data_IF_283322445764
#
_entry.id   IF_283322445764
#
_cell.length_a   1.000
_cell.length_b   1.000
_cell.length_c   1.000
_cell.angle_alpha   90.00
_cell.angle_beta   90.00
_cell.angle_gamma   90.00
#
_symmetry.space_group_name_H-M   'P 1'
#
loop_
_entity.id
_entity.type
_entity.pdbx_description
1 polymer ?
#
# COMPACT_ATOMS: atom_id res chain seq x y z
N UNK A 1 -19.49 2.83 0.89
CA UNK A 1 -18.40 1.79 0.83
C UNK A 1 -17.00 2.35 1.02
N UNK A 2 -16.81 4.10 0.85
CA UNK A 2 -15.81 4.27 0.41
C UNK A 2 -15.39 4.74 1.77
N UNK A 3 -16.17 5.14 2.40
CA UNK A 3 -15.93 6.02 4.12
C UNK A 3 -14.95 4.75 4.67
N UNK A 4 -15.73 3.66 4.64
CA UNK A 4 -15.23 2.53 5.50
C UNK A 4 -13.82 2.11 5.35
N UNK A 5 -13.22 2.41 3.50
CA UNK A 5 -12.19 1.85 2.85
C UNK A 5 -11.22 3.13 3.48
N UNK A 6 -11.93 4.09 3.16
CA UNK A 6 -10.73 5.72 3.83
C UNK A 6 -10.01 5.28 4.81
N UNK A 7 -11.21 5.62 6.47
CA UNK A 7 -10.36 5.06 7.37
C UNK A 7 -9.68 3.94 7.50
N UNK A 8 -9.80 2.92 6.83
CA UNK A 8 -8.91 1.34 7.31
C UNK A 8 -7.90 2.34 6.42
N UNK A 9 -7.57 2.23 4.90
CA UNK A 9 -6.37 3.11 4.16
C UNK A 9 -5.60 4.22 4.84
N UNK A 10 -6.29 4.95 5.89
CA UNK A 10 -5.43 5.71 6.38
C UNK A 10 -4.88 5.42 7.42
N UNK A 11 -5.87 4.36 8.39
CA UNK A 11 -5.06 3.66 9.46
C UNK A 11 -3.96 3.35 9.88
N UNK A 12 -3.76 2.26 8.61
CA UNK A 12 -3.18 1.41 7.91
C UNK A 12 -1.61 2.51 7.42
N UNK A 13 -2.07 3.03 6.64
CA UNK A 13 -0.83 4.26 6.52
C UNK A 13 -0.20 5.09 7.49
N UNK A 14 -0.98 5.51 8.55
CA UNK A 14 -0.07 5.89 9.67
C UNK A 14 0.39 5.38 10.57
N UNK A 15 0.31 3.59 10.64
CA UNK A 15 1.15 2.65 10.99
C UNK A 15 2.47 2.40 10.22
N UNK A 16 2.44 2.23 8.50
CA UNK A 16 3.34 2.11 7.32
C UNK A 16 4.56 3.55 7.82
N UNK A 17 3.67 4.99 8.45
CA UNK A 17 4.40 5.82 8.60
C UNK A 17 5.25 6.05 9.87
N UNK A 18 4.66 4.92 11.10
CA UNK A 18 5.49 4.97 12.06
C UNK A 18 6.68 4.17 11.92
N UNK A 19 6.42 3.33 11.33
CA UNK A 19 7.46 2.10 11.19
C UNK A 19 8.15 2.77 9.87
N UNK A 20 7.83 3.43 8.95
CA UNK A 20 9.11 3.78 8.10
C UNK A 20 9.85 5.35 8.73
N UNK A 21 9.16 6.12 9.45
CA UNK A 21 10.33 7.16 10.37
C UNK A 21 11.54 6.29 11.06
N UNK A 22 10.56 5.36 11.76
CA UNK A 22 11.54 4.40 12.63
C UNK A 22 12.77 3.80 12.09
N UNK A 23 12.59 3.43 11.05
CA UNK A 23 13.58 2.80 9.90
C UNK A 23 14.37 3.98 9.47
N UNK A 24 13.87 5.22 9.21
CA UNK A 24 14.95 5.93 8.53
C UNK A 24 15.93 6.57 9.61
N UNK A 25 15.56 6.34 10.53
CA UNK A 25 15.87 7.11 11.81
C UNK A 25 16.83 5.51 12.72
N UNK A 26 16.54 4.46 12.45
CA UNK A 26 17.97 3.28 12.79
C UNK A 26 18.52 3.43 11.78
N UNK A 27 18.65 3.40 10.31
CA UNK A 27 19.59 3.41 9.37
C UNK A 27 20.39 4.65 9.71
N UNK A 28 20.12 5.88 10.05
CA UNK A 28 21.11 6.84 10.38
C UNK A 28 21.88 6.69 11.67
N UNK A 29 21.24 5.90 12.13
CA UNK A 29 21.95 5.70 14.04
C UNK A 29 22.70 4.44 14.07
N UNK A 30 22.57 3.56 13.18
CA UNK A 30 23.27 2.14 12.58
C UNK A 30 24.46 2.51 11.77
N UNK A 31 24.59 4.15 10.84
CA UNK A 31 25.10 3.60 9.47
C UNK A 31 24.98 2.56 8.27
N UNK A 32 24.42 1.61 8.80
CA UNK A 32 23.73 0.65 7.89
C UNK A 32 22.80 0.86 7.03
N UNK A 33 22.58 0.69 5.66
CA UNK A 33 21.80 1.07 4.67
C UNK A 33 21.30 -0.21 3.90
N UNK A 34 20.99 -1.24 4.79
CA UNK A 34 20.58 -2.44 4.17
C UNK A 34 18.87 -2.44 4.85
N UNK A 35 18.57 -1.63 4.92
CA UNK A 35 17.03 -1.39 5.21
C UNK A 35 16.14 0.30 4.22
N UNK A 36 17.39 0.16 3.39
CA UNK A 36 17.10 1.30 2.84
C UNK A 36 15.98 1.11 1.69
N UNK A 37 15.76 -0.01 0.84
CA UNK A 37 14.83 -0.15 0.05
C UNK A 37 13.51 -0.40 0.79
N UNK A 38 13.54 -1.35 1.78
CA UNK A 38 12.38 -1.25 2.51
C UNK A 38 12.13 -0.14 3.18
N UNK A 39 12.75 1.31 3.52
CA UNK A 39 12.30 2.44 4.13
C UNK A 39 11.63 2.94 3.14
N UNK A 40 12.18 3.35 1.88
CA UNK A 40 11.77 4.13 0.64
C UNK A 40 10.46 3.48 0.51
N UNK A 41 10.22 2.36 0.35
CA UNK A 41 8.72 1.73 -0.20
C UNK A 41 7.72 1.68 1.34
N UNK A 42 7.94 1.56 2.05
CA UNK A 42 7.50 1.82 3.18
C UNK A 42 6.87 2.73 3.27
N UNK A 43 7.50 3.81 3.04
CA UNK A 43 6.99 5.61 3.01
C UNK A 43 6.14 5.80 1.86
N UNK A 44 6.55 5.39 1.06
CA UNK A 44 6.50 6.25 -0.58
C UNK A 44 4.92 4.94 -0.46
N UNK A 45 4.71 3.74 -0.64
CA UNK A 45 3.77 3.12 -1.13
C UNK A 45 2.64 2.73 0.32
N UNK A 46 3.67 2.36 1.22
CA UNK A 46 2.96 1.95 2.73
C UNK A 46 2.16 3.13 2.96
N UNK A 47 2.93 4.72 3.08
CA UNK A 47 2.04 5.84 3.76
C UNK A 47 1.81 6.58 2.90
N UNK A 48 2.21 7.02 1.53
CA UNK A 48 2.21 8.22 0.91
C UNK A 48 0.95 7.75 0.23
N UNK A 49 1.44 6.62 -0.23
CA UNK A 49 -0.24 6.12 -1.54
C UNK A 49 -1.03 5.40 -0.75
N UNK A 50 -1.46 4.74 0.52
CA UNK A 50 -2.33 4.07 0.91
C UNK A 50 -2.91 5.85 1.95
N UNK A 51 -2.70 6.79 1.98
CA UNK A 51 -2.85 8.09 2.81
C UNK A 51 -3.78 8.87 1.42
N UNK A 52 -3.16 8.58 0.54
CA UNK A 52 -3.51 9.48 -0.73
C UNK A 52 -5.11 8.94 -1.06
N UNK A 53 -4.75 7.29 -1.57
CA UNK A 53 -6.19 6.80 -1.83
C UNK A 53 -7.26 6.81 -0.57
N UNK A 54 -6.78 6.98 0.96
CA UNK A 54 -7.89 7.08 1.84
C UNK A 54 -8.46 8.38 1.70
N UNK A 55 -7.68 9.37 1.16
CA UNK A 55 -8.52 10.95 1.32
C UNK A 55 -9.25 10.93 -0.05
N UNK A 56 -8.79 9.94 -1.04
CA UNK A 56 -9.40 10.03 -2.49
C UNK A 56 -10.95 9.55 -1.82
N UNK A 57 -11.11 7.93 -1.57
CA UNK A 57 -12.25 7.44 -1.12
C UNK A 57 -13.21 8.44 0.15
N UNK A 58 -12.43 9.54 0.95
CA UNK A 58 -13.36 10.52 1.59
C UNK A 58 -13.95 11.60 0.86
N UNK A 59 -12.92 12.08 -0.17
CA UNK A 59 -13.56 12.57 -1.46
C UNK A 59 -14.69 12.94 -2.25
N UNK A 60 -14.45 11.31 -2.66
CA UNK A 60 -15.13 11.32 -4.04
C UNK A 60 -15.77 9.58 -3.51
N UNK A 61 -17.15 10.02 -4.23
CA UNK A 61 -18.00 8.26 -4.64
C UNK A 61 -17.68 8.08 -6.07
N UNK A 62 -17.88 6.22 -5.81
CA UNK A 62 -17.31 5.99 -6.99
C UNK A 62 -18.78 5.05 -7.42
N UNK A 63 -19.17 4.97 -8.50
CA UNK A 63 -19.82 4.14 -9.32
C UNK A 63 -20.26 2.90 -8.93
N UNK A 64 -19.09 2.13 -8.87
CA UNK A 64 -18.85 0.95 -8.49
C UNK A 64 -18.64 0.05 -6.90
N UNK A 65 -18.99 0.01 -6.19
CA UNK A 65 -18.68 -0.54 -5.00
C UNK A 65 -17.70 -1.86 -5.02
N UNK A 66 -17.77 -2.73 -5.79
CA UNK A 66 -17.01 -3.70 -6.00
C UNK A 66 -15.69 -3.39 -6.34
N UNK A 67 -15.52 -2.49 -7.50
CA UNK A 67 -14.34 -2.05 -7.38
C UNK A 67 -13.10 -1.43 -6.81
N UNK A 68 -14.47 -0.28 -5.88
CA UNK A 68 -13.70 0.38 -4.65
C UNK A 68 -12.96 -0.90 -3.63
N UNK A 69 -13.79 -1.72 -3.50
CA UNK A 69 -13.59 -3.68 -2.58
C UNK A 69 -12.64 -3.76 -2.56
N UNK A 70 -12.27 -4.12 -4.51
CA UNK A 70 -10.85 -4.79 -4.67
C UNK A 70 -10.06 -4.15 -4.79
N UNK A 71 -9.96 -2.72 -5.26
CA UNK A 71 -8.48 -1.97 -5.05
C UNK A 71 -8.07 -2.10 -3.31
N UNK A 72 -9.12 -1.61 -2.49
CA UNK A 72 -8.86 -1.83 -0.86
C UNK A 72 -8.00 -3.13 -0.30
N UNK A 73 -8.45 -4.08 -1.24
CA UNK A 73 -7.84 -5.30 -0.78
C UNK A 73 -6.56 -5.56 -1.39
N UNK A 74 -6.61 -5.31 -2.94
CA UNK A 74 -5.28 -5.43 -2.98
C UNK A 74 -4.71 -4.40 -3.05
N UNK A 75 -4.79 -3.39 -2.53
CA UNK A 75 -3.93 -2.21 -1.87
C UNK A 75 -2.89 -2.46 -0.37
N UNK A 76 -3.68 -3.29 0.55
CA UNK A 76 -3.79 -3.98 1.57
C UNK A 76 -2.62 -4.84 1.54
N UNK A 77 -3.13 -5.78 0.56
CA UNK A 77 -1.94 -6.96 0.23
C UNK A 77 -0.73 -7.02 -0.46
N UNK A 78 -0.81 -5.70 -1.42
CA UNK A 78 0.04 -5.43 -2.09
C UNK A 78 1.15 -4.78 -1.63
N UNK A 79 0.74 -3.97 -0.18
CA UNK A 79 1.77 -3.19 -0.22
C UNK A 79 2.13 -3.74 1.54
N UNK A 80 1.77 -4.95 2.32
CA UNK A 80 2.33 -5.48 3.19
C UNK A 80 3.43 -7.05 2.62
N UNK A 81 2.79 -7.29 1.13
CA UNK A 81 3.42 -8.26 0.64
C UNK A 81 4.27 -7.71 -0.02
N UNK A 82 4.67 -6.58 -0.38
CA UNK A 82 5.61 -5.96 -1.08
C UNK A 82 7.02 -5.78 0.29
N UNK A 83 6.47 -5.21 0.78
CA UNK A 83 7.37 -4.41 2.35
C UNK A 83 7.99 -6.12 3.31
N UNK A 84 6.73 -6.42 3.18
CA UNK A 84 7.54 -7.72 3.79
C UNK A 84 8.50 -9.10 3.05
N UNK A 85 7.69 -8.78 1.67
CA UNK A 85 8.57 -9.79 0.55
C UNK A 85 10.55 -8.90 0.68
N UNK A 86 10.47 -7.85 0.37
CA UNK A 86 11.33 -6.77 0.62
C UNK A 86 12.45 -7.07 1.83
N UNK A 87 11.49 -7.22 2.91
CA UNK A 87 12.30 -7.42 4.76
C UNK A 87 13.00 -9.07 3.93
N UNK A 88 11.95 -9.66 3.91
CA UNK A 88 12.47 -11.21 3.77
C UNK A 88 13.79 -11.79 2.64
N UNK A 89 13.12 -10.89 1.30
CA UNK A 89 14.77 -11.15 0.43
C UNK A 89 16.08 -10.34 1.03
N UNK A 90 15.91 -9.50 1.31
CA UNK A 90 16.70 -8.29 1.40
C UNK A 90 17.68 -9.05 3.00
N UNK A 91 17.17 -9.11 3.87
CA UNK A 91 17.56 -9.56 5.26
C UNK A 91 17.35 -10.71 5.79
N UNK A 92 16.44 -11.01 5.05
CA UNK A 92 16.43 -13.02 5.57
C UNK A 92 16.55 -13.41 6.67
N UNK A 93 15.55 -12.44 8.09
CA UNK A 93 15.98 -12.68 9.10
C UNK A 93 15.64 -14.53 9.82
N UNK A 94 14.83 -14.83 9.18
CA UNK A 94 14.12 -16.23 9.25
C UNK A 94 15.20 -17.70 8.50
N UNK A 95 15.92 -17.06 7.78
CA UNK A 95 16.36 -17.88 6.79
C UNK A 95 15.53 -19.17 5.81
N UNK A 96 15.05 -18.48 5.54
CA UNK A 96 14.19 -19.14 4.34
C UNK A 96 15.03 -19.52 3.10
N UNK A 97 13.92 -19.89 2.24
CA UNK A 97 14.57 -21.05 1.13
C UNK A 97 14.61 -19.69 0.32
N UNK A 98 15.61 -19.54 -0.54
CA UNK A 98 15.72 -17.82 -2.00
C UNK A 98 14.61 -18.17 -2.83
N UNK A 99 13.96 -19.41 -3.13
CA UNK A 99 13.10 -19.83 -3.94
C UNK A 99 11.75 -18.89 -3.72
N UNK A 100 11.42 -19.18 -2.20
CA UNK A 100 10.33 -18.75 -1.36
C UNK A 100 10.53 -17.30 -1.35
N UNK A 101 11.42 -16.65 -0.60
CA UNK A 101 11.42 -15.45 -0.53
C UNK A 101 11.64 -14.45 -1.92
N UNK A 102 11.78 -15.01 -2.93
CA UNK A 102 12.00 -14.46 -4.09
C UNK A 102 10.51 -14.21 -5.07
N UNK A 103 9.69 -15.39 -5.08
CA UNK A 103 8.48 -15.64 -5.14
C UNK A 103 7.64 -14.57 -4.56
N UNK A 104 7.42 -14.44 -2.44
CA UNK A 104 6.65 -14.02 -2.10
C UNK A 104 7.08 -12.37 -2.42
N UNK A 105 8.25 -12.17 -2.56
CA UNK A 105 8.54 -10.54 -3.01
C UNK A 105 7.60 -9.62 -4.46
N UNK A 106 8.10 -10.78 -5.75
CA UNK A 106 7.34 -10.60 -6.64
C UNK A 106 5.70 -10.85 -6.68
N UNK A 107 5.53 -11.48 -5.84
CA UNK A 107 3.64 -11.56 -5.82
C UNK A 107 3.08 -10.70 -5.20
N UNK A 108 3.98 -9.75 -4.16
CA UNK A 108 3.56 -8.52 -3.59
C UNK A 108 3.51 -7.00 -4.08
N UNK A 109 4.67 -7.46 -5.05
CA UNK A 109 5.05 -6.15 -5.72
C UNK A 109 3.96 -6.03 -6.85
N UNK A 110 3.81 -7.54 -7.38
CA UNK A 110 2.30 -7.95 -8.68
C UNK A 110 1.07 -6.89 -8.23
N UNK A 111 1.11 -7.75 -6.97
CA UNK A 111 -0.68 -7.06 -6.73
C UNK A 111 -0.64 -5.96 -5.91
N UNK A 112 0.51 -5.61 -5.84
CA UNK A 112 0.25 -4.16 -5.48
C UNK A 112 0.23 -3.03 -7.25
N UNK A 113 1.15 -3.48 -7.67
CA UNK A 113 1.03 -3.05 -9.51
C UNK A 113 -0.31 -3.23 -9.84
N UNK A 114 -1.33 -4.15 -9.36
CA UNK A 114 -2.85 -4.65 -10.08
C UNK A 114 -3.59 -3.55 -9.30
N UNK A 115 -3.02 -3.15 -7.78
CA UNK A 115 -4.08 -2.59 -7.11
C UNK A 115 -3.76 -1.11 -7.79
N UNK A 116 -2.89 -0.38 -8.26
CA UNK A 116 -2.11 0.94 -8.96
C UNK A 116 -3.11 1.42 -10.13
N UNK A 117 -3.12 -0.17 -11.01
CA UNK A 117 -3.83 0.01 -12.25
C UNK A 117 -5.30 0.10 -12.36
N UNK A 118 -6.10 -1.05 -11.07
CA UNK A 118 -7.25 -0.54 -10.43
C UNK A 118 -7.89 0.72 -10.14
N UNK A 119 -6.47 1.70 -9.47
CA UNK A 119 -6.89 2.80 -8.86
C UNK A 119 -6.77 3.98 -10.13
N UNK A 120 -6.42 3.57 -11.36
CA UNK A 120 -6.63 4.23 -12.42
C UNK A 120 -8.35 4.03 -12.95
N UNK A 121 -8.26 2.99 -12.89
CA UNK A 121 -10.10 2.69 -13.16
C UNK A 121 -10.98 3.22 -12.33
N UNK A 122 -10.73 3.47 -11.19
CA UNK A 122 -11.69 3.88 -9.75
C UNK A 122 -11.81 5.45 -10.55
N UNK A 123 -10.68 6.48 -10.76
CA UNK A 123 -10.78 7.51 -11.15
C UNK A 123 -11.44 7.62 -11.87
N UNK A 124 -11.49 7.15 -13.14
CA UNK A 124 -12.26 7.12 -14.16
C UNK A 124 -14.10 6.89 -13.78
N UNK A 125 -14.48 6.25 -13.14
CA UNK A 125 -15.67 6.30 -12.34
C UNK A 125 -16.58 6.81 -11.11
N UNK A 126 -15.84 7.86 -10.94
CA UNK A 126 -16.14 9.10 -9.74
C UNK A 126 -17.47 8.98 -10.66
N UNK A 127 -18.87 9.26 -9.39
CA UNK A 127 -19.64 9.98 -9.36
C UNK A 127 -20.18 11.17 -9.78
N UNK A 128 -20.58 12.04 -10.70
CA UNK A 128 -20.80 13.12 -11.11
C UNK A 128 -22.08 14.00 -9.80
N UNK A 129 -21.62 14.81 -10.03
CA UNK A 129 -22.36 15.86 -8.67
C UNK A 129 -24.26 15.77 -9.23
N UNK A 130 -24.38 15.87 -10.93
CA UNK A 130 -25.89 15.60 -10.56
C UNK A 130 -26.55 14.07 -10.74
N UNK A 131 -25.51 13.43 -10.41
CA UNK A 131 -26.05 11.71 -9.87
C UNK A 131 -26.64 11.73 -8.78
N UNK A 132 -25.90 12.74 -8.08
CA UNK A 132 -26.31 12.63 -6.63
C UNK A 132 -27.24 13.75 -5.93
N UNK A 133 -28.65 13.75 -6.63
CA UNK A 133 -29.56 14.39 -6.81
C UNK A 133 -30.93 14.04 -7.09
N UNK A 134 -30.69 13.10 -7.57
CA UNK A 134 -32.00 11.85 -8.24
C UNK A 134 -32.26 10.86 -7.20
#
# INVERSE_FOLDING_TARGET
>A
MEQKWSIRLIRLAAIFALIGTYLGSHMTGSGSYEYRPIHAHILLVGWLSMFAWGIFYRAFKVKSQKLVNIHGWTAILGVFGLTLGMWFYNINPFNFGSTFTLVFFIVGGTTLLISFALFILVTFMIKQQEDMKN
#
